data_IF_791375154202
#
_entry.id   IF_791375154202
#
_cell.length_a   1.000
_cell.length_b   1.000
_cell.length_c   1.000
_cell.angle_alpha   90.00
_cell.angle_beta   90.00
_cell.angle_gamma   90.00
#
_symmetry.space_group_name_H-M   'P 1'
#
loop_
_entity.id
_entity.type
_entity.pdbx_description
1 polymer ?
#
# COMPACT_ATOMS: atom_id res chain seq x y z
N UNK A 1 -0.56 9.88 -7.48
CA UNK A 1 -0.63 8.66 -7.48
C UNK A 1 -0.63 7.58 -8.53
N UNK A 2 0.03 6.56 -8.74
CA UNK A 2 0.04 5.21 -9.77
C UNK A 2 -1.31 4.65 -9.12
N UNK A 3 -2.26 4.67 -9.50
CA UNK A 3 -3.51 3.22 -9.30
C UNK A 3 -3.04 2.06 -10.02
N UNK A 4 -3.20 1.19 -9.11
CA UNK A 4 -3.33 -0.18 -9.58
C UNK A 4 -4.75 -0.46 -10.43
N UNK A 5 -4.95 -1.85 -10.93
CA UNK A 5 -5.65 -2.96 -11.60
C UNK A 5 -7.06 -2.73 -10.88
N UNK A 6 -6.88 -2.82 -9.87
CA UNK A 6 -7.49 -2.99 -8.46
C UNK A 6 -8.71 -1.53 -8.39
N UNK A 7 -8.17 -0.71 -8.67
CA UNK A 7 -9.08 0.01 -8.64
C UNK A 7 -9.46 1.13 -10.12
N UNK A 8 -8.53 0.98 -10.89
CA UNK A 8 -8.60 1.46 -12.60
C UNK A 8 -8.97 0.23 -13.44
N UNK A 9 -9.38 -1.10 -13.00
CA UNK A 9 -9.77 -2.06 -13.96
C UNK A 9 -8.65 -2.62 -14.80
N UNK A 10 -8.75 -4.01 -15.19
CA UNK A 10 -7.83 -3.96 -16.31
C UNK A 10 -7.38 -5.65 -16.04
N UNK A 11 -6.54 -5.78 -16.48
CA UNK A 11 -5.59 -7.46 -16.74
C UNK A 11 -3.95 -7.03 -16.07
N UNK A 12 -3.99 -7.56 -15.27
CA UNK A 12 -2.38 -7.77 -15.18
C UNK A 12 -2.41 -8.57 -15.19
N UNK A 13 -0.60 -8.96 -15.93
CA UNK A 13 -0.16 -10.51 -16.41
C UNK A 13 1.44 -10.32 -16.03
N UNK A 14 2.22 -11.19 -14.98
CA UNK A 14 3.08 -11.80 -14.97
C UNK A 14 3.68 -13.18 -15.54
N UNK A 15 4.23 -12.29 -17.05
CA UNK A 15 5.26 -13.30 -17.50
C UNK A 15 6.72 -13.70 -17.78
N UNK A 16 7.08 -14.55 -17.45
CA UNK A 16 8.18 -15.24 -17.92
C UNK A 16 8.66 -15.85 -19.56
N UNK A 17 9.57 -14.58 -20.15
CA UNK A 17 10.17 -15.10 -21.33
C UNK A 17 11.67 -15.84 -20.98
N UNK A 18 11.44 -17.43 -21.81
CA UNK A 18 13.35 -18.13 -21.67
C UNK A 18 14.09 -17.34 -21.94
N UNK A 19 13.78 -16.16 -23.55
CA UNK A 19 14.51 -16.04 -24.10
C UNK A 19 15.11 -14.50 -23.83
N UNK A 20 16.07 -14.45 -23.07
CA UNK A 20 16.75 -13.17 -22.21
C UNK A 20 17.29 -11.91 -23.32
N UNK A 21 16.88 -12.08 -24.36
CA UNK A 21 17.30 -11.00 -25.37
C UNK A 21 15.87 -10.16 -25.58
N UNK A 22 14.40 -10.16 -24.87
CA UNK A 22 13.09 -9.67 -24.95
C UNK A 22 13.76 -8.55 -24.68
N UNK A 23 13.36 -7.08 -25.50
CA UNK A 23 12.92 -5.98 -24.64
C UNK A 23 11.55 -5.56 -24.22
N UNK A 24 11.10 -4.75 -23.69
CA UNK A 24 10.22 -4.29 -23.39
C UNK A 24 9.67 -3.52 -24.42
N UNK A 25 10.00 -2.82 -25.54
CA UNK A 25 9.56 -2.17 -26.55
C UNK A 25 9.41 -3.41 -27.43
N UNK A 26 9.69 -4.37 -27.88
CA UNK A 26 9.14 -5.66 -28.33
C UNK A 26 7.55 -6.29 -27.85
N UNK A 27 7.75 -6.06 -27.07
CA UNK A 27 6.63 -6.82 -26.03
C UNK A 27 5.29 -5.64 -26.74
N UNK A 28 5.63 -4.43 -25.98
CA UNK A 28 4.89 -3.24 -26.02
C UNK A 28 4.13 -3.53 -27.54
N UNK A 29 5.05 -3.57 -28.59
CA UNK A 29 4.76 -3.29 -30.03
C UNK A 29 4.06 -4.38 -30.17
N UNK A 30 3.89 -5.49 -29.98
CA UNK A 30 3.60 -6.56 -29.94
C UNK A 30 1.76 -6.67 -29.63
N UNK A 31 1.58 -6.24 -28.17
CA UNK A 31 0.64 -5.75 -27.85
C UNK A 31 -0.22 -4.30 -28.48
N UNK A 32 0.39 -3.96 -29.11
CA UNK A 32 -0.34 -2.01 -29.24
C UNK A 32 -1.20 -2.33 -30.91
N UNK A 33 -0.69 -3.68 -31.21
CA UNK A 33 -1.53 -4.10 -32.44
C UNK A 33 -2.57 -4.93 -32.26
N UNK A 34 -3.10 -5.10 -30.81
CA UNK A 34 -4.51 -6.11 -30.24
C UNK A 34 -5.33 -5.06 -29.49
N UNK A 35 -5.16 -3.92 -30.13
CA UNK A 35 -6.42 -2.55 -29.87
C UNK A 35 -6.72 -2.42 -28.16
N UNK A 36 -5.64 -3.09 -27.22
CA UNK A 36 -6.25 -3.64 -25.89
C UNK A 36 -6.38 -2.24 -25.15
N UNK A 37 -6.18 -1.13 -25.38
CA UNK A 37 -6.42 -0.17 -24.79
C UNK A 37 -4.53 0.13 -24.46
N UNK A 38 -4.33 0.83 -23.17
CA UNK A 38 -3.36 1.22 -22.54
C UNK A 38 -2.76 0.40 -22.12
N UNK A 39 -1.30 0.08 -22.60
CA UNK A 39 -0.77 -0.90 -22.45
C UNK A 39 0.96 -0.59 -22.07
N UNK A 40 1.16 -0.52 -20.90
CA UNK A 40 2.18 -0.38 -19.94
C UNK A 40 2.96 -1.44 -18.96
N UNK A 41 4.27 -2.08 -19.77
CA UNK A 41 4.98 -3.22 -19.61
C UNK A 41 6.18 -2.45 -18.68
N UNK A 42 6.61 -3.43 -17.53
CA UNK A 42 7.43 -3.19 -17.10
C UNK A 42 8.37 -4.48 -16.53
N UNK A 43 9.66 -4.68 -16.23
CA UNK A 43 10.47 -5.44 -15.74
C UNK A 43 10.15 -5.82 -14.69
N UNK A 44 9.94 -6.61 -13.94
CA UNK A 44 9.66 -7.03 -12.73
C UNK A 44 10.75 -8.45 -11.72
N UNK A 45 11.34 -7.89 -11.06
CA UNK A 45 12.16 -9.17 -10.54
C UNK A 45 13.46 -9.58 -10.95
N UNK A 46 13.46 -10.52 -11.73
CA UNK A 46 14.87 -10.95 -12.32
C UNK A 46 14.60 -10.81 -14.18
N UNK A 47 15.99 -11.09 -14.48
CA UNK A 47 15.98 -10.72 -15.79
C UNK A 47 14.97 -11.89 -16.77
N UNK A 48 13.96 -11.28 -17.86
CA UNK A 48 12.95 -12.58 -18.54
C UNK A 48 11.59 -12.23 -18.07
N UNK A 49 11.70 -11.91 -16.67
CA UNK A 49 10.34 -11.62 -15.53
C UNK A 49 9.85 -10.41 -16.24
N UNK A 50 8.29 -10.38 -17.07
CA UNK A 50 7.72 -8.73 -16.94
C UNK A 50 6.29 -9.17 -16.11
N UNK A 51 5.94 -7.60 -16.17
CA UNK A 51 4.65 -7.77 -15.50
C UNK A 51 3.90 -6.43 -16.76
N UNK A 52 3.20 -7.19 -17.02
CA UNK A 52 2.05 -6.31 -18.12
C UNK A 52 0.84 -6.18 -17.57
N UNK A 53 0.33 -4.72 -17.90
CA UNK A 53 -1.08 -4.33 -17.76
C UNK A 53 -1.68 -3.77 -18.81
N UNK A 54 -2.88 -4.24 -18.95
CA UNK A 54 -3.91 -3.84 -20.29
C UNK A 54 -5.16 -3.09 -19.73
N UNK A 55 -5.45 -1.97 -20.05
CA UNK A 55 -6.19 -1.47 -19.57
C UNK A 55 -7.78 -1.34 -20.28
N UNK A 56 -8.54 -2.13 -19.38
CA UNK A 56 -9.73 -3.04 -20.70
C UNK A 56 -11.02 -2.20 -20.73
N UNK A 57 -10.70 -2.26 -22.18
CA UNK A 57 -11.96 -1.17 -22.58
C UNK A 57 -13.63 -2.38 -23.28
N UNK A 58 -12.72 -3.47 -23.36
CA UNK A 58 -13.89 -4.55 -23.09
C UNK A 58 -14.15 -5.79 -22.60
N UNK A 59 -15.78 -5.77 -22.57
CA UNK A 59 -16.41 -7.21 -21.26
C UNK A 59 -16.15 -8.54 -21.33
N UNK A 60 -14.99 -8.59 -23.30
CA UNK A 60 -14.98 -10.15 -23.50
C UNK A 60 -13.56 -10.38 -22.88
N UNK A 61 -13.24 -10.92 -21.43
CA UNK A 61 -12.51 -11.37 -20.66
C UNK A 61 -11.78 -12.78 -21.29
N UNK A 62 -12.63 -13.92 -21.24
CA UNK A 62 -12.57 -15.05 -21.29
C UNK A 62 -11.61 -15.25 -22.81
N UNK A 63 -11.42 -14.61 -24.27
CA UNK A 63 -10.77 -14.25 -25.20
C UNK A 63 -9.20 -14.19 -25.08
N UNK A 64 -9.21 -12.44 -24.42
CA UNK A 64 -7.89 -12.15 -24.31
C UNK A 64 -7.05 -12.55 -24.06
N UNK A 65 -6.65 -13.19 -22.69
CA UNK A 65 -5.65 -13.95 -22.09
C UNK A 65 -5.13 -14.45 -23.39
N UNK A 66 -5.78 -16.31 -24.00
CA UNK A 66 -5.39 -16.42 -25.21
C UNK A 66 -5.09 -15.68 -26.37
N UNK A 67 -5.50 -14.75 -26.34
CA UNK A 67 -4.79 -13.75 -27.76
C UNK A 67 -4.21 -13.29 -27.69
N UNK A 68 -3.82 -12.41 -26.36
CA UNK A 68 -2.44 -12.06 -25.84
C UNK A 68 -1.53 -13.03 -25.78
N UNK A 69 -1.62 -14.38 -25.12
CA UNK A 69 -0.45 -15.51 -25.31
C UNK A 69 -0.05 -15.95 -26.65
N UNK A 70 -1.06 -16.13 -27.24
CA UNK A 70 -1.02 -16.61 -29.15
C UNK A 70 0.06 -15.69 -29.36
N UNK A 71 -0.37 -14.07 -29.79
CA UNK A 71 0.36 -12.90 -30.41
C UNK A 71 1.70 -12.70 -29.52
N UNK A 72 2.00 -12.91 -28.58
CA UNK A 72 3.40 -13.03 -27.77
C UNK A 72 3.96 -14.34 -28.17
N UNK A 73 4.04 -15.53 -28.07
CA UNK A 73 4.81 -16.47 -28.50
C UNK A 73 4.73 -16.43 -30.09
N UNK A 74 4.01 -16.36 -31.09
CA UNK A 74 4.42 -16.26 -32.71
C UNK A 74 5.20 -14.58 -32.87
N UNK A 75 4.92 -13.81 -32.02
CA UNK A 75 5.85 -12.43 -32.82
C UNK A 75 6.97 -12.12 -31.77
N UNK A 76 7.20 -12.78 -30.78
CA UNK A 76 8.46 -12.83 -30.03
C UNK A 76 9.48 -13.67 -30.28
N UNK A 77 8.75 -14.93 -30.66
CA UNK A 77 9.42 -16.38 -30.80
C UNK A 77 10.25 -16.84 -30.08
N UNK A 78 9.21 -17.00 -29.19
CA UNK A 78 9.98 -17.51 -27.51
C UNK A 78 9.04 -18.19 -26.59
N UNK A 79 9.12 -18.94 -25.66
CA UNK A 79 8.49 -19.85 -24.68
C UNK A 79 8.17 -19.03 -23.85
N UNK A 80 6.63 -18.51 -23.57
CA UNK A 80 5.95 -17.27 -22.51
C UNK A 80 5.44 -18.43 -21.57
N UNK A 81 5.94 -18.12 -20.48
CA UNK A 81 4.87 -18.46 -19.27
C UNK A 81 4.49 -17.50 -18.56
N UNK A 82 2.78 -17.77 -18.39
CA UNK A 82 2.00 -16.61 -17.55
C UNK A 82 2.37 -17.72 -16.04
N UNK A 83 3.26 -17.02 -14.99
CA UNK A 83 3.17 -17.01 -13.61
C UNK A 83 1.80 -16.80 -13.27
N UNK A 84 0.87 -15.55 -13.49
CA UNK A 84 0.01 -14.91 -12.76
C UNK A 84 -1.28 -14.13 -13.89
N UNK A 85 -1.97 -14.00 -13.68
CA UNK A 85 -2.73 -13.06 -14.33
C UNK A 85 -4.19 -13.15 -13.53
N UNK A 86 -4.71 -11.86 -13.55
CA UNK A 86 -5.53 -10.99 -12.36
C UNK A 86 -6.25 -10.35 -13.75
N UNK A 87 -7.70 -10.15 -13.38
CA UNK A 87 -8.62 -9.52 -14.25
C UNK A 87 -9.43 -8.59 -12.91
N UNK A 88 -9.45 -7.63 -13.16
CA UNK A 88 -10.44 -6.72 -12.25
C UNK A 88 -11.19 -6.23 -13.30
N UNK A 89 -13.00 -6.19 -13.63
CA UNK A 89 -13.71 -5.83 -14.36
C UNK A 89 -13.90 -4.27 -13.79
N UNK A 90 -14.14 -2.85 -14.47
CA UNK A 90 -14.65 -1.68 -14.20
C UNK A 90 -15.44 -1.58 -13.03
N UNK A 91 -16.58 -2.45 -12.92
CA UNK A 91 -17.43 -2.17 -12.31
C UNK A 91 -16.91 -2.86 -10.85
N UNK A 92 -16.11 -4.06 -10.53
CA UNK A 92 -15.52 -4.11 -9.50
C UNK A 92 -14.50 -3.35 -8.79
N UNK A 93 -13.67 -2.66 -9.37
CA UNK A 93 -12.89 -1.44 -9.55
C UNK A 93 -13.38 -0.42 -8.54
N UNK A 94 -14.33 0.02 -9.25
CA UNK A 94 -15.11 1.20 -8.51
C UNK A 94 -15.75 0.66 -7.47
N UNK A 95 -16.31 -0.32 -7.22
CA UNK A 95 -16.74 -1.15 -5.66
C UNK A 95 -15.64 -0.93 -4.76
N UNK A 96 -14.29 -1.57 -5.34
CA UNK A 96 -13.77 -1.58 -4.56
C UNK A 96 -12.64 -0.37 -3.64
N UNK A 97 -12.62 0.54 -4.86
CA UNK A 97 -12.18 2.05 -4.44
C UNK A 97 -13.28 2.94 -3.50
N UNK A 98 -14.84 2.54 -3.61
CA UNK A 98 -15.63 3.35 -2.81
C UNK A 98 -15.44 2.34 -1.54
N UNK A 99 -15.45 0.83 -1.54
CA UNK A 99 -14.95 0.44 -0.26
C UNK A 99 -13.88 0.63 0.40
N UNK A 100 -13.01 0.96 -0.31
CA UNK A 100 -11.93 1.25 0.15
C UNK A 100 -11.57 2.65 0.87
N UNK A 101 -12.04 3.32 0.55
CA UNK A 101 -12.58 5.02 1.10
C UNK A 101 -13.13 4.63 1.84
N UNK A 102 -14.54 4.08 1.96
CA UNK A 102 -15.16 4.13 3.24
C UNK A 102 -14.37 3.25 4.13
N UNK A 103 -14.14 2.06 4.03
CA UNK A 103 -13.15 1.53 5.30
C UNK A 103 -12.19 2.25 5.90
N UNK A 104 -11.43 3.07 5.01
CA UNK A 104 -10.05 3.57 5.89
C UNK A 104 -10.92 5.31 6.07
N UNK A 105 -11.40 5.84 6.11
CA UNK A 105 -12.93 6.66 6.58
C UNK A 105 -13.32 5.96 7.97
N UNK A 106 -14.06 5.14 8.02
CA UNK A 106 -14.90 5.08 9.38
C UNK A 106 -13.76 4.11 10.24
N UNK A 107 -12.08 3.63 9.52
CA UNK A 107 -11.63 3.18 11.04
C UNK A 107 -10.90 4.24 11.55
N UNK A 108 -10.30 5.43 10.67
CA UNK A 108 -10.03 6.67 11.33
C UNK A 108 -10.79 7.64 12.17
N UNK A 109 -12.17 7.33 11.91
CA UNK A 109 -13.47 8.08 12.67
C UNK A 109 -13.54 7.17 13.87
N UNK A 110 -13.50 5.78 13.74
CA UNK A 110 -13.79 5.23 15.13
C UNK A 110 -12.59 5.33 15.91
N UNK A 111 -11.12 5.34 15.35
CA UNK A 111 -10.08 5.62 16.07
C UNK A 111 -10.08 6.71 17.10
N UNK A 112 -10.19 8.10 16.00
CA UNK A 112 -10.22 9.69 16.39
C UNK A 112 -11.68 9.65 17.90
N UNK A 113 -12.31 8.76 17.47
CA UNK A 113 -13.95 8.63 18.62
C UNK A 113 -13.11 7.77 20.25
N UNK A 114 -12.19 6.64 19.77
CA UNK A 114 -11.54 6.18 20.73
C UNK A 114 -10.78 7.00 21.94
N UNK A 115 -9.88 7.81 20.98
CA UNK A 115 -9.13 8.92 21.95
C UNK A 115 -9.66 10.01 22.43
N UNK A 116 -11.21 10.18 21.71
CA UNK A 116 -11.35 11.52 22.36
C UNK A 116 -12.63 11.22 23.66
N UNK A 117 -12.73 9.80 23.80
CA UNK A 117 -13.24 9.72 25.05
C UNK A 117 -12.29 8.86 26.06
N UNK A 118 -10.84 8.74 25.43
CA UNK A 118 -9.92 7.73 26.24
C UNK A 118 -9.58 9.47 26.99
N UNK A 119 -8.77 10.12 26.34
CA UNK A 119 -7.70 11.35 26.29
C UNK A 119 -8.49 12.30 26.44
N UNK A 120 -7.82 13.36 27.28
CA UNK A 120 -8.62 15.00 26.88
C UNK A 120 -8.07 15.56 25.58
N UNK A 121 -9.28 16.89 25.29
CA UNK A 121 -8.83 17.14 24.00
C UNK A 121 -7.59 17.12 23.39
N UNK A 122 -6.85 18.30 24.59
CA UNK A 122 -5.57 18.89 23.74
C UNK A 122 -5.21 17.19 23.63
N UNK A 123 -4.53 15.74 23.96
CA UNK A 123 -4.36 14.55 22.83
C UNK A 123 -4.71 14.16 22.35
N UNK A 124 -5.85 14.35 22.02
CA UNK A 124 -6.29 14.14 20.80
C UNK A 124 -6.25 14.85 19.67
N UNK A 125 -6.25 16.35 20.10
CA UNK A 125 -5.36 16.64 18.44
C UNK A 125 -4.27 16.48 18.21
N UNK A 126 -3.14 16.38 18.95
CA UNK A 126 -2.07 16.15 18.95
C UNK A 126 -1.93 14.50 18.37
N UNK A 127 -2.69 13.79 18.31
CA UNK A 127 -3.42 11.97 17.89
C UNK A 127 -3.24 12.43 16.45
N UNK A 128 -4.36 13.27 16.38
CA UNK A 128 -5.09 13.02 14.92
C UNK A 128 -4.04 14.28 14.12
N UNK A 129 -3.38 15.13 14.53
CA UNK A 129 -2.09 16.04 14.21
C UNK A 129 -0.84 14.48 13.37
N UNK A 130 -0.13 14.14 14.37
CA UNK A 130 0.51 13.02 14.42
C UNK A 130 -0.02 11.94 13.07
N UNK A 131 -1.34 11.45 13.32
CA UNK A 131 -1.79 10.21 12.44
C UNK A 131 -2.00 10.89 10.55
N UNK A 132 -2.18 12.04 10.39
CA UNK A 132 -2.31 13.14 9.25
C UNK A 132 -0.92 12.83 8.97
N UNK A 133 0.23 13.33 9.52
CA UNK A 133 1.57 13.58 8.95
C UNK A 133 2.16 11.77 8.90
N UNK A 134 1.81 10.93 9.81
CA UNK A 134 2.42 9.42 9.03
C UNK A 134 1.50 9.35 7.49
N UNK A 135 0.28 9.20 7.74
CA UNK A 135 -0.48 9.10 6.25
C UNK A 135 0.35 9.67 5.08
N UNK A 136 0.35 11.08 5.48
CA UNK A 136 1.15 11.80 4.09
C UNK A 136 2.66 11.43 3.56
N UNK A 137 3.39 11.54 5.04
CA UNK A 137 4.13 11.01 4.44
C UNK A 137 4.45 9.71 3.81
N UNK A 138 3.96 8.79 4.36
CA UNK A 138 3.79 7.41 3.63
C UNK A 138 3.05 7.50 1.98
N UNK A 139 1.81 8.26 1.80
CA UNK A 139 1.36 8.65 0.75
C UNK A 139 2.24 9.55 -0.35
N UNK A 140 3.33 10.32 0.37
CA UNK A 140 4.25 10.65 -0.29
C UNK A 140 5.54 10.15 -0.63
N UNK A 141 5.76 8.91 0.29
CA UNK A 141 6.65 8.88 -0.18
C UNK A 141 6.50 7.23 -1.75
N UNK A 142 5.34 6.94 -1.38
CA UNK A 142 4.59 5.79 -2.94
C UNK A 142 4.61 6.87 -4.17
N UNK A 143 3.83 8.37 -3.81
CA UNK A 143 3.89 9.35 -5.31
C UNK A 143 5.33 9.92 -5.70
N UNK A 144 6.33 9.97 -5.21
CA UNK A 144 7.58 10.26 -4.98
C UNK A 144 8.28 9.28 -5.66
N UNK A 145 8.05 7.57 -5.76
CA UNK A 145 9.15 6.90 -6.18
C UNK A 145 7.72 6.24 -6.96
N UNK A 146 6.91 6.72 -7.35
CA UNK A 146 5.93 6.10 -8.56
C UNK A 146 5.46 4.83 -8.37
N UNK A 147 5.12 4.20 -7.18
CA UNK A 147 4.68 3.15 -6.90
C UNK A 147 3.75 2.77 -6.56
N UNK A 148 3.14 1.71 -7.39
CA UNK A 148 1.40 1.25 -7.79
C UNK A 148 0.78 1.01 -6.16
N UNK A 149 -0.63 1.89 -6.19
CA UNK A 149 -1.30 1.85 -5.22
C UNK A 149 -2.15 0.93 -5.09
N UNK A 150 -2.67 0.40 -4.85
CA UNK A 150 -3.45 -1.38 -4.74
C UNK A 150 -4.34 -1.91 -3.42
N UNK A 151 -5.15 -2.68 -3.43
CA UNK A 151 -5.86 -3.01 -2.11
C UNK A 151 -4.52 -3.22 -0.84
N UNK A 152 -4.07 -3.99 -1.62
CA UNK A 152 -2.80 -4.26 -0.25
C UNK A 152 -2.23 -3.45 0.38
N UNK A 153 -1.97 -1.82 -0.40
CA UNK A 153 -1.63 -1.18 -0.41
C UNK A 153 -2.14 -0.18 0.91
N UNK A 154 -3.42 -0.37 0.62
CA UNK A 154 -4.69 0.44 1.37
C UNK A 154 -4.52 -0.60 2.86
N UNK A 155 -4.03 -1.60 3.06
CA UNK A 155 -4.49 -2.36 3.97
C UNK A 155 -3.08 -2.04 4.73
N UNK A 156 -2.12 -2.03 4.24
CA UNK A 156 -1.21 -1.56 4.35
C UNK A 156 -0.93 -0.13 5.21
N UNK A 157 -1.55 0.86 4.91
CA UNK A 157 -1.42 2.29 5.26
C UNK A 157 -2.71 2.03 6.63
N UNK A 158 -3.53 0.91 6.51
CA UNK A 158 -3.81 1.30 7.79
C UNK A 158 -3.83 0.37 9.24
N UNK A 159 -2.86 -0.56 8.98
CA UNK A 159 -1.95 -1.16 9.70
C UNK A 159 -1.20 0.02 10.14
N UNK A 160 -0.21 0.75 9.49
CA UNK A 160 0.40 1.69 9.90
C UNK A 160 0.04 2.55 10.97
N UNK A 161 -1.30 2.96 10.46
CA UNK A 161 -2.38 3.84 11.40
C UNK A 161 -2.26 3.42 12.62
N UNK A 162 -2.33 2.15 12.65
CA UNK A 162 -2.94 1.43 14.00
C UNK A 162 -1.56 1.01 14.86
N UNK A 163 -0.52 0.61 14.32
CA UNK A 163 0.39 0.74 14.89
C UNK A 163 1.37 2.27 15.27
N UNK A 164 1.14 3.04 14.71
CA UNK A 164 1.40 4.57 15.06
C UNK A 164 0.79 5.12 16.34
N UNK A 165 -0.61 4.53 16.03
CA UNK A 165 -1.39 4.91 17.28
C UNK A 165 -1.11 4.06 18.73
N UNK A 166 -0.74 3.34 18.55
CA UNK A 166 -0.38 2.10 19.87
C UNK A 166 0.89 2.78 20.71
N UNK A 167 1.57 3.22 20.09
CA UNK A 167 3.04 3.97 20.72
C UNK A 167 2.15 5.23 21.00
N UNK A 168 1.38 5.97 20.38
CA UNK A 168 0.93 7.25 20.78
C UNK A 168 0.20 7.42 22.39
N UNK A 169 -0.83 6.25 22.10
CA UNK A 169 -1.38 5.82 23.27
C UNK A 169 -1.00 5.39 24.63
N UNK A 170 0.41 4.72 24.36
CA UNK A 170 1.05 4.52 25.25
C UNK A 170 1.60 5.37 26.10
N UNK A 171 2.30 6.54 25.60
CA UNK A 171 3.34 7.76 25.46
C UNK A 171 2.07 8.92 26.52
N UNK A 172 1.16 8.49 25.62
CA UNK A 172 0.10 9.66 26.66
C UNK A 172 -0.72 9.31 27.85
N UNK A 173 -0.83 7.85 27.58
CA UNK A 173 -1.56 7.55 28.94
C UNK A 173 -0.36 7.09 29.96
N UNK A 174 1.14 7.74 29.76
CA UNK A 174 2.11 7.82 30.90
C UNK A 174 2.05 9.62 31.26
N UNK A 175 2.13 10.08 30.27
CA UNK A 175 1.94 11.56 30.48
C UNK A 175 1.02 12.05 31.38
N UNK A 176 -0.45 11.70 31.37
CA UNK A 176 -1.73 11.66 31.93
C UNK A 176 -1.08 11.33 33.44
N UNK A 177 -0.56 9.90 33.65
CA UNK A 177 -0.30 9.33 35.23
C UNK A 177 0.97 10.61 35.11
N UNK A 178 1.79 10.40 34.78
CA UNK A 178 2.64 11.36 35.83
C UNK A 178 2.44 12.83 35.92
N UNK A 179 1.58 13.51 35.11
CA UNK A 179 0.76 15.27 35.19
C UNK A 179 0.09 14.67 36.56
N UNK A 180 -0.58 13.99 36.99
CA UNK A 180 -0.86 13.84 38.40
C UNK A 180 -0.36 13.08 39.09
N UNK A 181 1.00 12.77 39.05
CA UNK A 181 1.93 12.60 40.41
C UNK A 181 3.09 13.05 40.46
N UNK A 182 3.32 14.51 39.60
CA UNK A 182 4.47 15.15 39.54
C UNK A 182 4.15 16.30 39.53
N UNK A 183 3.65 16.64 40.44
CA UNK A 183 2.54 18.48 40.26
C UNK A 183 3.60 19.65 40.29
N UNK A 184 4.87 19.38 40.76
CA UNK A 184 5.81 20.07 41.05
C UNK A 184 6.51 20.33 39.67
N UNK A 185 6.55 19.07 38.41
CA UNK A 185 6.93 19.70 36.91
C UNK A 185 6.16 20.49 36.42
N UNK A 186 7.20 21.06 35.46
CA UNK A 186 6.62 21.48 34.22
C UNK A 186 5.85 20.36 33.04
N UNK A 187 5.29 21.02 32.22
CA UNK A 187 4.76 20.12 30.97
C UNK A 187 5.28 19.12 30.27
N UNK A 188 7.15 19.88 30.02
CA UNK A 188 8.09 19.50 28.92
C UNK A 188 8.98 18.75 29.87
N UNK A 189 9.33 18.85 31.05
CA UNK A 189 9.64 18.29 31.93
C UNK A 189 9.05 16.75 32.00
N UNK A 190 7.84 16.89 32.13
CA UNK A 190 6.94 15.59 32.45
C UNK A 190 6.96 15.17 31.06
N UNK A 191 6.52 14.89 30.18
CA UNK A 191 7.09 14.81 28.86
C UNK A 191 7.75 14.26 28.53
N UNK A 192 9.54 14.58 29.25
CA UNK A 192 10.13 14.27 28.80
C UNK A 192 10.86 12.80 29.56
N UNK A 193 10.56 13.16 31.05
CA UNK A 193 10.37 11.77 32.03
C UNK A 193 9.18 11.05 31.04
N UNK A 194 8.28 10.82 30.55
CA UNK A 194 7.31 9.65 30.41
C UNK A 194 7.54 9.26 28.48
N UNK A 195 8.41 10.06 27.67
CA UNK A 195 8.94 9.04 26.95
C UNK A 195 10.14 8.54 27.49
N UNK A 196 11.00 9.29 28.27
CA UNK A 196 12.18 8.02 28.65
C UNK A 196 11.48 6.94 29.41
N UNK A 197 10.86 7.01 30.19
CA UNK A 197 9.93 5.77 30.60
C UNK A 197 9.42 4.69 30.28
N UNK A 198 8.64 5.38 28.96
CA UNK A 198 7.99 4.81 27.98
C UNK A 198 9.28 4.05 26.46
N UNK A 199 10.35 4.25 26.43
CA UNK A 199 11.34 4.50 25.33
C UNK A 199 11.48 2.93 25.36
N UNK A 200 12.02 2.26 26.36
CA UNK A 200 12.52 0.76 26.04
C UNK A 200 11.54 -0.21 25.50
N UNK A 201 9.99 0.21 25.68
CA UNK A 201 8.58 -0.80 25.31
C UNK A 201 8.56 -0.17 23.40
N UNK A 202 8.92 1.24 23.72
CA UNK A 202 8.77 1.41 22.13
C UNK A 202 10.06 0.73 21.52
N UNK A 203 10.94 0.70 21.38
CA UNK A 203 12.21 0.30 20.86
C UNK A 203 11.86 -1.06 20.77
N UNK A 204 11.54 -2.24 21.50
CA UNK A 204 11.16 -3.16 21.67
C UNK A 204 10.76 -3.74 20.61
N UNK A 205 8.93 -3.26 21.03
CA UNK A 205 8.10 -3.36 19.91
C UNK A 205 8.23 -2.78 18.41
N UNK A 206 8.88 -1.50 17.85
CA UNK A 206 9.26 -1.72 16.77
C UNK A 206 10.29 -2.11 16.16
N UNK A 207 11.59 -2.60 16.57
CA UNK A 207 12.42 -3.67 16.51
C UNK A 207 11.85 -5.11 16.10
N UNK A 208 10.92 -5.85 16.75
CA UNK A 208 10.66 -6.92 17.20
C UNK A 208 9.35 -6.75 15.48
N UNK A 209 8.80 -6.17 14.86
CA UNK A 209 7.77 -5.70 14.17
C UNK A 209 8.88 -5.84 12.63
N UNK A 210 10.13 -4.57 12.59
CA UNK A 210 10.81 -4.81 11.82
C UNK A 210 11.67 -6.18 11.43
N UNK A 211 12.04 -7.48 12.33
CA UNK A 211 12.03 -8.48 12.32
C UNK A 211 11.13 -9.43 11.79
N UNK A 212 9.67 -9.21 12.00
CA UNK A 212 8.88 -9.74 11.56
C UNK A 212 8.61 -9.36 10.21
N UNK A 213 8.49 -8.07 9.62
CA UNK A 213 8.98 -8.12 8.50
C UNK A 213 10.03 -8.13 7.56
N UNK A 214 11.01 -8.18 8.00
CA UNK A 214 12.20 -8.56 7.58
C UNK A 214 12.03 -10.63 7.00
N UNK A 215 11.38 -11.09 7.63
CA UNK A 215 11.50 -12.92 7.87
C UNK A 215 10.71 -13.24 6.63
N UNK A 216 9.35 -12.03 6.32
CA UNK A 216 8.22 -12.47 5.31
C UNK A 216 8.75 -11.99 3.75
N UNK A 217 10.05 -10.77 4.14
CA UNK A 217 10.28 -10.96 2.95
C UNK A 217 11.66 -11.29 2.34
#
# INVERSE_FOLDING_TARGET
LNYGIDFKGGTLIEMRADNKNINITDIRSSLNNLNLGDVNVKEFGKEGDYLIKVEQKTNNNSKLIPEIKKNLIEKLNAEINFRRVENVGPKVSSELLQSGIIAISLSLAAMLFYIWIRFEWQFSVGSIVALFHDVIITVGVFSILSLEVNLSIIAAVLTIVGYSMNDTVVIYDRIRENLGKYTKLNISETANLSINETLSRTIITSVTTLLALFSIY
#
